data_IF_503728034876
#
_entry.id   IF_503728034876
#
_cell.length_a   1.000
_cell.length_b   1.000
_cell.length_c   1.000
_cell.angle_alpha   90.00
_cell.angle_beta   90.00
_cell.angle_gamma   90.00
#
_symmetry.space_group_name_H-M   'P 1'
#
loop_
_entity.id
_entity.type
_entity.pdbx_description
1 polymer ?
#
# COMPACT_ATOMS: atom_id res chain seq x y z
N UNK A 1 7.02 11.40 -5.60
CA UNK A 1 6.37 12.34 -4.65
C UNK A 1 4.97 12.52 -4.10
N UNK A 2 4.75 12.48 -2.85
CA UNK A 2 3.99 12.48 -1.92
C UNK A 2 3.07 14.13 -1.65
N UNK A 3 2.26 14.16 -2.03
CA UNK A 3 1.10 15.36 -1.47
C UNK A 3 -0.13 15.04 -0.64
N UNK A 4 -0.76 14.93 0.64
CA UNK A 4 -1.94 14.81 1.27
C UNK A 4 -2.26 16.05 1.19
N UNK A 5 -3.28 16.63 0.76
CA UNK A 5 -4.51 17.64 1.08
C UNK A 5 -5.93 17.28 2.09
N UNK A 6 -5.28 17.83 3.11
CA UNK A 6 -6.68 17.60 4.51
C UNK A 6 -7.64 19.04 4.59
N UNK A 7 -8.50 19.33 3.97
CA UNK A 7 -9.72 20.64 3.76
C UNK A 7 -9.53 20.53 5.17
N UNK A 8 -9.46 20.96 6.08
CA UNK A 8 -9.80 21.61 7.69
C UNK A 8 -10.76 21.88 7.92
N UNK A 9 -10.94 22.95 6.92
CA UNK A 9 -11.93 23.89 7.21
C UNK A 9 -13.50 23.26 6.72
N UNK A 10 -13.47 22.29 5.82
CA UNK A 10 -14.50 22.07 5.01
C UNK A 10 -14.50 20.32 5.13
N UNK A 11 -13.67 19.86 5.77
CA UNK A 11 -13.54 17.77 6.03
C UNK A 11 -14.94 17.34 6.12
N UNK A 12 -16.13 17.79 6.24
CA UNK A 12 -17.36 17.03 5.68
C UNK A 12 -17.73 16.93 5.03
N UNK A 13 -17.88 18.25 3.84
CA UNK A 13 -17.92 19.01 2.73
C UNK A 13 -17.39 19.07 1.58
N UNK A 14 -15.39 18.27 1.64
CA UNK A 14 -14.79 18.45 0.91
C UNK A 14 -13.79 17.29 1.31
N UNK A 15 -13.70 16.35 -0.07
CA UNK A 15 -12.91 15.12 -0.11
C UNK A 15 -11.43 15.48 0.39
N UNK A 16 -11.14 14.20 1.43
CA UNK A 16 -9.05 14.26 1.63
C UNK A 16 -8.32 13.75 0.11
N UNK A 17 -7.39 14.26 -0.18
CA UNK A 17 -6.90 14.03 -1.67
C UNK A 17 -5.97 13.56 -1.17
N UNK A 18 -5.23 12.21 -1.37
CA UNK A 18 -3.95 12.00 -1.87
C UNK A 18 -3.37 11.40 -2.96
N UNK A 19 -2.31 12.41 -3.42
CA UNK A 19 -1.34 12.27 -4.89
C UNK A 19 -0.18 11.82 -4.29
N UNK A 20 0.27 10.46 -4.92
CA UNK A 20 1.77 10.02 -5.42
C UNK A 20 1.83 9.98 -6.47
N UNK A 21 2.96 10.67 -6.67
CA UNK A 21 3.60 10.79 -7.78
C UNK A 21 5.03 9.49 -7.59
N UNK A 22 5.59 8.91 -9.12
CA UNK A 22 6.85 8.03 -9.20
C UNK A 22 6.82 7.03 -8.70
N UNK A 23 6.30 6.16 -8.23
CA UNK A 23 6.77 4.76 -7.80
C UNK A 23 7.48 3.73 -8.59
N UNK A 24 8.50 3.70 -8.14
CA UNK A 24 9.31 2.89 -8.56
C UNK A 24 9.57 1.40 -7.64
N UNK A 25 9.22 0.52 -7.67
CA UNK A 25 9.35 -0.64 -7.14
C UNK A 25 9.87 -2.13 -7.69
N UNK A 26 11.65 -2.40 -6.95
CA UNK A 26 12.40 -3.30 -7.48
C UNK A 26 12.79 -4.50 -6.32
N UNK A 27 12.03 -5.33 -7.01
CA UNK A 27 11.53 -6.61 -5.63
C UNK A 27 12.31 -7.41 -6.66
N UNK A 28 12.95 -8.22 -5.51
CA UNK A 28 13.94 -9.98 -5.89
C UNK A 28 13.99 -11.01 -4.80
N UNK A 29 14.34 -11.93 -5.50
CA UNK A 29 14.05 -13.38 -4.08
C UNK A 29 15.12 -12.88 -2.91
N UNK A 30 14.96 -13.30 -1.80
CA UNK A 30 15.65 -12.78 -0.69
C UNK A 30 16.57 -14.32 -0.78
N UNK A 31 18.10 -13.86 -0.72
CA UNK A 31 19.01 -15.09 -0.71
C UNK A 31 19.72 -14.96 0.95
N UNK A 32 19.53 -14.39 1.55
CA UNK A 32 20.55 -14.33 3.08
C UNK A 32 20.00 -15.27 3.45
N UNK A 33 18.98 -15.86 3.51
CA UNK A 33 19.04 -16.65 4.44
C UNK A 33 18.44 -17.89 4.06
N UNK A 34 19.21 -19.70 4.53
CA UNK A 34 18.78 -20.54 4.47
C UNK A 34 17.09 -20.97 4.74
N UNK A 35 16.14 -20.84 4.28
CA UNK A 35 14.87 -21.52 5.16
C UNK A 35 14.43 -22.07 6.23
N UNK A 36 14.76 -22.15 7.28
CA UNK A 36 14.69 -22.75 8.95
C UNK A 36 13.04 -22.89 9.06
N UNK A 37 12.42 -23.79 8.79
CA UNK A 37 11.18 -24.07 9.44
C UNK A 37 10.81 -23.95 10.62
N UNK A 38 11.91 -24.43 11.55
CA UNK A 38 11.28 -23.83 13.56
C UNK A 38 11.29 -22.56 13.74
N UNK A 39 12.71 -21.78 12.86
CA UNK A 39 12.87 -20.41 13.13
C UNK A 39 11.38 -19.38 12.60
N UNK A 40 10.94 -19.89 11.32
CA UNK A 40 9.94 -19.26 10.67
C UNK A 40 8.43 -19.52 11.59
N UNK A 41 8.27 -20.78 12.01
CA UNK A 41 7.49 -20.80 13.24
C UNK A 41 7.23 -20.16 13.87
N UNK A 42 8.40 -19.95 14.92
CA UNK A 42 8.84 -19.26 16.20
C UNK A 42 8.30 -17.65 15.74
N UNK A 43 8.61 -17.35 14.70
CA UNK A 43 8.76 -15.68 14.20
C UNK A 43 7.28 -15.77 13.78
N UNK A 44 6.37 -16.72 13.01
CA UNK A 44 4.98 -16.48 12.89
C UNK A 44 4.08 -16.40 14.11
N UNK A 45 4.68 -17.23 15.27
CA UNK A 45 4.28 -17.19 16.46
C UNK A 45 4.48 -15.90 17.69
N UNK A 46 5.48 -15.50 17.28
CA UNK A 46 5.78 -14.19 17.87
C UNK A 46 4.83 -13.07 17.07
N UNK A 47 4.98 -13.29 16.50
CA UNK A 47 4.27 -11.94 14.81
C UNK A 47 2.64 -12.02 15.67
N UNK A 48 2.27 -13.19 15.54
CA UNK A 48 0.99 -13.50 16.80
C UNK A 48 0.84 -13.28 17.51
N UNK A 49 1.76 -13.33 18.55
CA UNK A 49 1.71 -13.12 19.91
C UNK A 49 1.70 -11.44 20.07
N UNK A 50 2.78 -10.15 19.62
CA UNK A 50 2.77 -9.31 19.34
C UNK A 50 1.53 -8.88 18.85
N UNK A 51 0.96 -9.34 17.49
CA UNK A 51 -0.31 -8.80 17.89
C UNK A 51 -2.08 -8.93 18.47
N UNK A 52 -2.13 -9.85 19.01
CA UNK A 52 -2.56 -10.06 20.32
C UNK A 52 -2.50 -9.18 21.05
N UNK A 53 -1.34 -9.05 22.04
CA UNK A 53 -0.79 -8.02 22.88
C UNK A 53 -0.93 -6.75 22.69
N UNK A 54 -0.83 -6.39 21.30
CA UNK A 54 -1.32 -4.71 20.93
C UNK A 54 -2.75 -4.71 20.86
N UNK A 55 -3.50 -5.94 20.71
CA UNK A 55 -5.25 -5.70 20.66
C UNK A 55 -5.86 -5.25 21.84
N UNK A 56 -5.21 -6.27 22.84
CA UNK A 56 -5.55 -6.22 24.50
C UNK A 56 -4.96 -5.02 24.83
N UNK A 57 -4.56 -3.98 24.87
CA UNK A 57 -3.65 -2.48 25.08
C UNK A 57 -4.75 -1.24 24.39
N UNK A 58 -5.43 -1.95 23.14
CA UNK A 58 -6.27 -1.15 22.57
C UNK A 58 -7.81 -1.22 23.39
N UNK A 59 -8.23 -2.35 23.50
CA UNK A 59 -9.31 -2.88 24.54
C UNK A 59 -9.24 -2.26 25.99
N UNK A 60 -7.82 -2.44 26.82
CA UNK A 60 -7.89 -1.59 28.20
C UNK A 60 -7.67 -0.41 27.90
N UNK A 61 -6.76 0.32 27.04
CA UNK A 61 -7.27 2.10 26.86
C UNK A 61 -8.70 2.38 26.89
N UNK A 62 -9.27 1.79 26.10
CA UNK A 62 -11.14 2.22 25.94
C UNK A 62 -11.72 2.57 27.44
N UNK A 63 -11.36 2.05 28.13
CA UNK A 63 -12.15 2.33 29.34
C UNK A 63 -11.75 3.72 30.14
N UNK A 64 -10.67 4.32 29.83
CA UNK A 64 -10.36 5.73 30.54
C UNK A 64 -10.45 7.22 29.50
N UNK A 65 -10.88 6.34 28.10
CA UNK A 65 -10.92 8.04 27.52
C UNK A 65 -11.59 8.77 26.39
N UNK A 66 -13.10 8.34 27.27
CA UNK A 66 -14.35 7.80 26.47
C UNK A 66 -15.22 9.17 25.53
N UNK A 67 -14.40 10.48 25.82
CA UNK A 67 -15.17 11.93 24.81
C UNK A 67 -14.32 11.81 23.57
N UNK A 68 -12.61 12.39 23.86
CA UNK A 68 -11.71 12.65 22.90
C UNK A 68 -11.50 11.91 22.01
N UNK A 69 -11.25 10.18 22.67
CA UNK A 69 -11.09 9.38 21.69
C UNK A 69 -12.32 8.88 20.65
N UNK A 70 -13.95 9.21 20.68
CA UNK A 70 -14.70 9.17 20.15
C UNK A 70 -14.88 10.19 18.67
N UNK A 71 -14.23 11.47 19.81
CA UNK A 71 -14.58 12.50 18.45
C UNK A 71 -13.05 12.19 16.96
N UNK A 72 -12.22 11.17 17.80
CA UNK A 72 -10.83 11.15 16.77
C UNK A 72 -11.44 10.09 15.91
N UNK A 73 -12.19 8.94 16.20
CA UNK A 73 -12.34 8.37 16.00
C UNK A 73 -13.67 8.22 14.81
N UNK A 74 -14.50 9.44 15.10
CA UNK A 74 -14.90 9.49 13.45
C UNK A 74 -14.58 10.71 13.02
N UNK A 75 -13.64 11.56 13.27
CA UNK A 75 -12.91 11.99 12.53
C UNK A 75 -12.14 11.37 11.48
N UNK A 76 -10.82 10.03 11.91
CA UNK A 76 -10.63 9.37 11.70
C UNK A 76 -11.53 8.23 9.78
N UNK A 77 -12.48 8.43 10.39
CA UNK A 77 -13.96 7.22 9.88
C UNK A 77 -14.12 8.51 8.37
N UNK A 78 -14.62 9.42 9.00
CA UNK A 78 -14.89 10.69 7.93
C UNK A 78 -13.72 11.19 6.93
N UNK A 79 -12.81 10.81 7.17
CA UNK A 79 -11.44 10.97 6.61
C UNK A 79 -11.16 9.89 5.64
N UNK A 80 -11.43 8.39 6.40
CA UNK A 80 -11.62 7.30 5.65
C UNK A 80 -12.19 7.16 4.37
N UNK A 81 -13.29 7.69 4.50
CA UNK A 81 -15.14 7.85 3.65
C UNK A 81 -14.68 8.82 2.36
N UNK A 82 -13.84 9.51 2.38
CA UNK A 82 -13.72 10.84 1.71
C UNK A 82 -12.75 10.46 1.03
N UNK A 83 -11.52 9.58 1.62
CA UNK A 83 -10.35 9.60 0.84
C UNK A 83 -10.26 9.60 -0.51
N UNK A 84 -9.94 10.31 -1.62
CA UNK A 84 -9.92 9.95 -2.54
C UNK A 84 -8.22 9.72 -2.84
N UNK A 85 -7.65 8.91 -4.09
CA UNK A 85 -5.85 8.08 -4.00
C UNK A 85 -5.86 8.64 -5.45
N UNK A 86 -5.28 8.94 -5.83
CA UNK A 86 -4.35 9.17 -7.41
C UNK A 86 -2.77 8.96 -7.65
N UNK A 87 -2.49 7.42 -7.95
CA UNK A 87 -1.10 7.17 -7.95
C UNK A 87 -1.05 7.27 -9.42
N UNK A 88 0.56 7.98 -9.67
CA UNK A 88 0.61 8.45 -11.09
C UNK A 88 2.55 7.45 -11.28
N UNK A 89 2.50 7.01 -12.56
CA UNK A 89 3.74 6.40 -12.73
C UNK A 89 4.45 5.29 -12.03
N UNK A 90 3.44 4.25 -11.98
CA UNK A 90 3.79 3.03 -11.08
C UNK A 90 4.74 2.02 -12.24
N UNK A 91 5.99 1.70 -11.77
CA UNK A 91 6.33 0.46 -12.37
C UNK A 91 6.86 -0.43 -11.06
N UNK A 92 6.56 -1.44 -11.19
CA UNK A 92 6.68 -2.75 -10.33
C UNK A 92 7.57 -3.58 -11.28
N UNK A 93 8.47 -3.95 -10.44
CA UNK A 93 9.89 -4.53 -11.44
C UNK A 93 10.25 -6.06 -10.69
N UNK A 94 10.07 -6.65 -11.11
CA UNK A 94 10.68 -8.00 -9.93
C UNK A 94 11.90 -8.86 -11.19
N UNK A 95 13.09 -8.55 -10.63
CA UNK A 95 14.31 -9.18 -10.93
C UNK A 95 14.68 -10.83 -10.27
N UNK A 96 14.79 -11.76 -11.37
CA UNK A 96 15.12 -13.02 -10.37
C UNK A 96 16.67 -13.63 -11.17
N UNK A 97 17.96 -13.48 -10.13
CA UNK A 97 19.23 -14.67 -10.71
C UNK A 97 19.53 -15.46 -10.45
N UNK A 98 18.87 -16.23 -9.53
CA UNK A 98 18.97 -16.98 -8.05
C UNK A 98 18.00 -17.85 -8.37
N UNK A 99 16.70 -18.03 -9.19
CA UNK A 99 16.13 -19.32 -9.39
C UNK A 99 16.59 -20.21 -10.34
N UNK A 100 17.54 -19.36 -11.28
CA UNK A 100 17.68 -19.60 -13.08
C UNK A 100 18.78 -19.12 -13.29
N UNK A 101 20.18 -19.29 -12.82
CA UNK A 101 21.22 -18.48 -12.83
C UNK A 101 21.64 -18.30 -14.23
N UNK A 102 21.24 -19.52 -15.15
CA UNK A 102 21.77 -19.60 -16.83
C UNK A 102 21.21 -18.68 -17.43
N UNK A 103 19.53 -18.16 -16.89
CA UNK A 103 18.75 -17.65 -17.68
C UNK A 103 18.18 -16.32 -16.38
N UNK A 104 18.63 -15.41 -16.08
CA UNK A 104 18.03 -14.35 -15.64
C UNK A 104 16.62 -13.79 -16.10
N UNK A 105 15.68 -13.82 -15.30
CA UNK A 105 14.92 -12.49 -15.64
C UNK A 105 14.21 -11.72 -15.44
N UNK A 106 13.29 -10.70 -15.87
CA UNK A 106 12.66 -9.61 -14.91
C UNK A 106 11.05 -9.69 -15.66
N UNK A 107 10.24 -9.49 -14.72
CA UNK A 107 9.11 -9.43 -14.90
C UNK A 107 8.51 -8.18 -14.53
N UNK A 108 7.59 -6.93 -15.18
CA UNK A 108 7.00 -5.97 -14.05
C UNK A 108 5.56 -6.07 -14.38
N UNK A 109 5.31 -4.08 -14.15
CA UNK A 109 3.96 -3.98 -13.90
C UNK A 109 3.82 -3.03 -14.46
N UNK A 110 3.41 -1.86 -15.02
CA UNK A 110 3.42 -0.65 -15.35
C UNK A 110 2.28 -0.30 -15.40
N UNK A 111 1.64 0.81 -14.83
CA UNK A 111 0.80 1.25 -14.81
C UNK A 111 0.75 2.98 -14.72
N UNK A 112 0.38 4.00 -15.76
CA UNK A 112 -0.12 5.19 -15.84
C UNK A 112 -0.11 5.90 -14.79
N UNK A 113 -1.90 5.29 -14.52
CA UNK A 113 -2.28 6.15 -13.34
C UNK A 113 -3.29 4.90 -12.46
N UNK A 114 -3.43 5.36 -11.50
CA UNK A 114 -4.70 4.53 -10.70
C UNK A 114 -5.53 6.07 -9.66
N UNK A 115 -6.55 5.59 -9.99
CA UNK A 115 -7.12 6.59 -9.19
C UNK A 115 -8.48 6.22 -8.62
N UNK A 116 -8.71 6.41 -7.04
CA UNK A 116 -9.92 5.54 -6.49
C UNK A 116 -10.30 6.83 -5.85
N UNK A 117 -12.06 6.74 -6.53
CA UNK A 117 -12.69 8.04 -5.77
C UNK A 117 -14.27 7.09 -4.88
N UNK A 118 -15.06 8.35 -4.28
CA UNK A 118 -16.02 7.75 -3.58
C UNK A 118 -16.85 8.14 -4.55
N UNK A 119 -17.68 7.13 -4.53
CA UNK A 119 -18.92 7.15 -5.82
C UNK A 119 -20.74 7.42 -4.90
N UNK A 120 -21.29 7.71 -5.27
CA UNK A 120 -23.21 6.84 -5.11
C UNK A 120 -23.39 5.72 -5.83
N UNK A 121 -24.10 5.09 -6.17
CA UNK A 121 -24.87 3.69 -6.48
C UNK A 121 -24.99 4.01 -8.02
N UNK A 122 -24.40 5.05 -8.54
CA UNK A 122 -24.81 5.70 -9.83
C UNK A 122 -23.45 5.69 -10.98
N UNK A 123 -22.35 5.18 -9.88
CA UNK A 123 -21.47 6.11 -10.39
C UNK A 123 -20.69 6.98 -10.50
N UNK A 124 -21.45 8.11 -9.98
CA UNK A 124 -21.10 9.29 -9.94
C UNK A 124 -20.51 9.91 -8.55
N UNK A 125 -19.25 10.58 -8.95
CA UNK A 125 -18.13 11.06 -7.50
C UNK A 125 -19.21 11.73 -6.56
N UNK A 126 -19.20 11.43 -5.39
CA UNK A 126 -20.09 12.49 -4.10
C UNK A 126 -18.78 12.32 -3.33
N UNK A 127 -19.42 13.76 -2.41
CA UNK A 127 -18.56 13.56 -0.80
C UNK A 127 -19.58 13.02 0.00
N UNK A 128 -19.37 11.46 1.05
CA UNK A 128 -20.18 11.11 1.63
C UNK A 128 -20.12 11.63 3.04
N UNK A 129 -21.57 11.35 4.07
CA UNK A 129 -20.99 12.13 5.06
C UNK A 129 -21.04 11.24 6.02
N UNK A 130 -20.21 11.38 7.23
CA UNK A 130 -19.85 10.46 8.30
C UNK A 130 -20.66 9.29 8.42
N UNK A 131 -21.90 9.52 8.53
CA UNK A 131 -23.48 8.65 9.00
C UNK A 131 -23.23 7.65 7.73
N UNK A 132 -22.80 7.66 6.86
CA UNK A 132 -23.49 6.29 5.66
C UNK A 132 -22.85 5.22 5.73
N UNK A 133 -24.17 4.12 5.46
CA UNK A 133 -23.87 3.09 6.51
C UNK A 133 -23.03 1.70 4.87
N UNK A 134 -23.23 2.25 3.84
CA UNK A 134 -22.30 1.95 2.34
C UNK A 134 -21.37 2.83 1.62
N UNK A 135 -20.48 2.92 1.40
CA UNK A 135 -19.29 3.36 0.41
C UNK A 135 -19.24 2.80 -0.88
N UNK A 136 -19.88 3.78 -2.06
CA UNK A 136 -18.66 2.58 -3.31
C UNK A 136 -17.45 3.77 -3.49
N UNK A 137 -16.33 2.57 -3.28
CA UNK A 137 -15.28 3.11 -4.26
C UNK A 137 -15.14 2.87 -5.56
N UNK A 138 -15.09 3.61 -6.33
CA UNK A 138 -14.86 3.54 -7.86
C UNK A 138 -13.51 3.98 -8.36
N UNK A 139 -12.91 2.44 -8.63
CA UNK A 139 -11.47 2.37 -9.04
C UNK A 139 -10.89 2.19 -10.44
N UNK A 140 -10.20 3.49 -11.01
CA UNK A 140 -10.06 3.28 -12.41
C UNK A 140 -8.24 3.38 -12.61
N UNK A 141 -8.40 2.56 -14.21
CA UNK A 141 -7.27 2.13 -13.98
C UNK A 141 -6.85 2.77 -15.29
N UNK A 142 -5.64 3.55 -15.97
CA UNK A 142 -5.26 3.72 -16.61
C UNK A 142 -3.77 2.93 -17.20
N UNK A 143 -3.89 2.53 -18.53
CA UNK A 143 -2.53 2.24 -19.21
C UNK A 143 -1.59 0.85 -18.42
N UNK A 144 -2.60 0.43 -17.99
CA UNK A 144 -2.17 -0.73 -17.51
C UNK A 144 -1.21 -1.78 -18.34
N UNK A 145 -0.15 -2.12 -18.52
CA UNK A 145 0.68 -3.25 -19.42
C UNK A 145 1.33 -3.81 -18.08
N UNK A 146 1.95 -5.37 -18.56
CA UNK A 146 2.85 -6.05 -18.59
C UNK A 146 3.64 -6.89 -18.94
N UNK A 147 4.87 -6.66 -18.52
CA UNK A 147 6.06 -7.83 -19.28
C UNK A 147 6.39 -8.25 -18.69
N UNK A 148 7.22 -9.50 -19.49
CA UNK A 148 7.74 -10.51 -19.38
C UNK A 148 9.37 -10.70 -20.16
N UNK A 149 10.45 -10.53 -19.55
CA UNK A 149 11.81 -9.96 -19.82
C UNK A 149 12.47 -11.75 -19.56
N UNK A 150 12.59 -12.58 -20.65
CA UNK A 150 12.68 -14.11 -20.07
C UNK A 150 14.59 -14.59 -20.34
N UNK A 151 15.41 -13.86 -21.12
CA UNK A 151 16.85 -13.13 -21.01
C UNK A 151 17.24 -11.84 -20.82
N UNK A 152 17.87 -11.98 -19.73
CA UNK A 152 18.05 -10.60 -19.25
C UNK A 152 19.53 -10.69 -18.75
N UNK A 153 20.44 -10.25 -19.56
CA UNK A 153 21.82 -10.05 -19.40
C UNK A 153 22.37 -9.22 -18.55
N UNK A 154 23.11 -9.37 -17.31
CA UNK A 154 23.16 -8.98 -16.50
C UNK A 154 23.93 -7.79 -16.00
N UNK A 155 24.25 -7.05 -17.49
CA UNK A 155 24.21 -5.77 -17.69
C UNK A 155 22.97 -5.25 -17.33
N UNK A 156 21.92 -5.29 -17.89
CA UNK A 156 20.62 -5.17 -17.66
C UNK A 156 19.71 -4.70 -16.76
N UNK A 157 20.11 -5.45 -15.65
CA UNK A 157 20.07 -5.75 -14.17
C UNK A 157 20.32 -4.44 -13.80
N UNK A 158 18.79 -3.69 -12.55
CA UNK A 158 19.02 -2.31 -11.99
C UNK A 158 19.23 -2.48 -10.72
N UNK A 159 18.88 -3.93 -10.06
CA UNK A 159 19.48 -4.32 -8.61
C UNK A 159 20.85 -4.45 -8.48
N UNK A 160 21.82 -4.56 -9.67
CA UNK A 160 23.16 -3.86 -9.36
C UNK A 160 24.17 -3.21 -9.10
N UNK A 161 23.29 -2.03 -9.92
CA UNK A 161 23.36 -0.39 -9.86
C UNK A 161 23.10 0.16 -8.58
N UNK A 162 21.88 -0.94 -7.75
CA UNK A 162 21.61 0.32 -6.43
C UNK A 162 22.44 -0.55 -5.09
N UNK A 163 23.46 0.08 -5.27
CA UNK A 163 23.91 0.11 -3.73
C UNK A 163 22.94 0.63 -2.56
N UNK A 164 22.55 -0.74 -2.13
CA UNK A 164 21.48 -0.07 -1.21
C UNK A 164 21.99 -1.44 -0.06
N UNK A 165 22.78 -0.70 0.96
CA UNK A 165 22.67 -2.15 2.41
C UNK A 165 21.80 -1.79 2.94
N UNK A 166 20.26 -1.37 2.96
CA UNK A 166 19.39 -1.12 3.40
C UNK A 166 18.19 -2.32 3.60
N UNK A 167 18.75 -3.21 3.04
CA UNK A 167 17.73 -4.51 2.70
C UNK A 167 18.41 -5.55 3.46
N UNK A 168 19.77 -5.56 4.24
CA UNK A 168 19.87 -6.46 5.01
C UNK A 168 19.48 -6.92 6.03
#
# INVERSE_FOLDING_TARGET
RIKLQIPWSSIYSSPVTAVLEDVYILAGPVTDRKYDPDRERALQHARKRRRLAELDTFTNQEKDAGDKRGFMEKLIATIMNNIQISIQRIHIRYEDRVTNPDHPFACGIMLKLITAETTNSQWQPITLDSTASLVHKLVKLHGLSIYWNTLLPESCLISTKLQTHAWR
#
